data_IF_484040920360
#
_entry.id   IF_484040920360
#
_cell.length_a   1.000
_cell.length_b   1.000
_cell.length_c   1.000
_cell.angle_alpha   90.00
_cell.angle_beta   90.00
_cell.angle_gamma   90.00
#
_symmetry.space_group_name_H-M   'P 1'
#
loop_
_entity.id
_entity.type
_entity.pdbx_description
1 polymer ?
#
# COMPACT_ATOMS: atom_id res chain seq x y z
N UNK A 1 33.33 -101.69 36.53
CA UNK A 1 32.38 -101.82 37.57
C UNK A 1 31.36 -100.96 37.70
N UNK A 2 29.82 -101.13 38.24
CA UNK A 2 28.71 -99.79 38.53
C UNK A 2 28.76 -98.07 38.24
N UNK A 3 27.69 -98.18 37.23
CA UNK A 3 26.56 -98.49 37.14
C UNK A 3 26.37 -97.06 38.29
N UNK A 4 25.42 -95.43 37.72
CA UNK A 4 24.97 -94.68 38.52
C UNK A 4 23.63 -93.77 37.52
N UNK A 5 22.72 -94.42 37.43
CA UNK A 5 21.33 -93.51 37.25
C UNK A 5 21.49 -92.44 37.75
N UNK A 6 21.43 -91.53 37.26
CA UNK A 6 20.62 -89.79 37.80
C UNK A 6 19.09 -89.63 36.84
N UNK A 7 18.39 -89.38 37.94
CA UNK A 7 17.15 -89.45 37.64
C UNK A 7 16.61 -88.05 37.06
N UNK A 8 15.93 -87.75 35.89
CA UNK A 8 15.68 -86.77 35.16
C UNK A 8 14.24 -85.87 35.88
N UNK A 9 14.51 -84.61 36.35
CA UNK A 9 14.14 -83.31 37.05
C UNK A 9 12.46 -82.61 35.76
N UNK A 10 11.08 -82.90 36.50
CA UNK A 10 10.25 -82.33 35.45
C UNK A 10 10.56 -80.84 34.95
N UNK A 11 10.42 -80.16 34.14
CA UNK A 11 10.40 -78.75 33.14
C UNK A 11 8.67 -78.21 34.31
N UNK A 12 8.64 -77.18 34.42
CA UNK A 12 7.32 -76.18 34.55
C UNK A 12 6.88 -75.81 33.44
N UNK A 13 6.04 -75.56 33.25
CA UNK A 13 5.04 -75.58 32.63
C UNK A 13 4.96 -74.04 32.21
N UNK A 14 4.75 -73.44 31.03
CA UNK A 14 4.44 -71.93 30.17
C UNK A 14 3.76 -71.33 30.48
N UNK A 15 3.93 -70.37 31.14
CA UNK A 15 2.82 -69.28 31.29
C UNK A 15 2.43 -68.46 30.12
N UNK A 16 1.29 -67.66 29.57
CA UNK A 16 1.20 -66.79 28.62
C UNK A 16 1.90 -65.70 28.46
N UNK A 17 2.73 -65.49 27.24
CA UNK A 17 3.22 -64.22 27.14
C UNK A 17 2.10 -63.09 26.25
N UNK A 18 2.09 -62.13 27.73
CA UNK A 18 1.69 -60.70 27.54
C UNK A 18 2.37 -59.94 25.98
N UNK A 19 1.92 -60.12 24.97
CA UNK A 19 2.17 -59.12 24.18
C UNK A 19 0.97 -58.21 23.88
N UNK A 20 1.29 -57.39 24.68
CA UNK A 20 0.40 -56.23 24.59
C UNK A 20 0.79 -54.81 24.59
N UNK A 21 1.90 -54.51 24.81
CA UNK A 21 2.54 -52.85 25.17
C UNK A 21 3.81 -52.75 24.49
N UNK A 22 4.20 -52.80 23.50
CA UNK A 22 5.29 -52.54 22.86
C UNK A 22 5.19 -51.32 21.70
N UNK A 23 3.84 -51.15 21.03
CA UNK A 23 3.63 -50.72 19.94
C UNK A 23 3.85 -49.26 19.93
N UNK A 24 3.02 -48.70 20.95
CA UNK A 24 2.38 -47.33 21.00
C UNK A 24 3.44 -46.22 21.52
N UNK A 25 4.66 -47.00 22.41
CA UNK A 25 6.15 -46.42 22.81
C UNK A 25 7.11 -45.73 21.26
N UNK A 26 6.92 -46.50 20.38
CA UNK A 26 7.92 -46.60 19.26
C UNK A 26 7.08 -45.15 18.68
N UNK A 27 6.31 -45.26 18.30
CA UNK A 27 5.59 -44.12 16.90
C UNK A 27 5.75 -42.74 17.86
N UNK A 28 5.87 -42.27 19.67
CA UNK A 28 5.65 -41.43 19.90
C UNK A 28 7.33 -40.75 19.88
N UNK A 29 8.51 -41.91 19.78
CA UNK A 29 9.53 -41.81 19.94
C UNK A 29 10.17 -41.18 18.62
N UNK A 30 9.54 -42.10 17.43
CA UNK A 30 9.70 -40.77 15.75
C UNK A 30 9.22 -39.53 15.49
N UNK A 31 7.95 -39.21 16.48
CA UNK A 31 7.31 -37.84 16.35
C UNK A 31 8.82 -36.86 16.99
N UNK A 32 9.20 -37.36 17.94
CA UNK A 32 10.36 -36.64 18.92
C UNK A 32 11.25 -36.25 17.91
N UNK A 33 11.83 -37.33 17.63
CA UNK A 33 13.17 -37.38 16.63
C UNK A 33 12.73 -36.77 15.32
N UNK A 34 11.92 -36.77 14.84
CA UNK A 34 11.67 -35.93 13.70
C UNK A 34 12.07 -34.29 14.27
N UNK A 35 11.17 -33.71 15.22
CA UNK A 35 11.42 -32.58 15.83
C UNK A 35 13.02 -32.07 16.26
N UNK A 36 13.51 -33.28 16.18
CA UNK A 36 15.44 -33.28 16.56
C UNK A 36 15.85 -33.56 15.49
N UNK A 37 16.00 -33.06 14.47
CA UNK A 37 16.52 -33.11 13.32
C UNK A 37 16.63 -31.87 12.82
N UNK A 38 18.07 -31.20 13.16
CA UNK A 38 18.49 -29.77 12.31
C UNK A 38 18.05 -29.43 11.25
N UNK A 39 18.48 -30.43 10.42
CA UNK A 39 18.19 -30.31 8.82
C UNK A 39 16.69 -29.97 8.51
N UNK A 40 15.66 -29.70 8.96
CA UNK A 40 14.66 -29.09 9.02
C UNK A 40 14.18 -28.12 9.52
N UNK A 41 14.70 -27.53 11.06
CA UNK A 41 14.89 -26.37 11.17
C UNK A 41 14.76 -24.86 10.63
N UNK A 42 16.07 -25.02 10.05
CA UNK A 42 16.69 -23.52 9.18
C UNK A 42 15.38 -23.51 8.10
N UNK A 43 14.70 -24.62 7.06
CA UNK A 43 13.90 -24.52 6.33
C UNK A 43 12.29 -23.57 7.22
N UNK A 44 11.89 -24.25 8.23
CA UNK A 44 10.92 -23.78 8.80
C UNK A 44 10.92 -22.19 9.39
N UNK A 45 12.20 -21.91 9.97
CA UNK A 45 12.50 -20.79 10.18
C UNK A 45 12.15 -19.83 9.03
N UNK A 46 13.10 -19.74 7.84
CA UNK A 46 12.62 -18.91 6.52
C UNK A 46 11.47 -19.37 6.16
N UNK A 47 10.25 -20.15 6.23
CA UNK A 47 8.91 -19.99 5.70
C UNK A 47 8.57 -18.97 6.63
N UNK A 48 8.84 -18.90 8.25
CA UNK A 48 8.06 -17.68 9.00
C UNK A 48 8.72 -16.68 8.53
N UNK A 49 9.91 -16.60 8.34
CA UNK A 49 10.74 -14.99 8.63
C UNK A 49 10.56 -14.15 7.31
N UNK A 50 10.57 -15.23 5.66
CA UNK A 50 10.60 -14.45 4.78
C UNK A 50 9.18 -13.82 4.33
N UNK A 51 8.48 -14.48 4.95
CA UNK A 51 6.82 -13.41 4.27
C UNK A 51 6.98 -12.07 5.11
N UNK A 52 7.17 -12.33 6.30
CA UNK A 52 7.74 -11.14 7.17
C UNK A 52 8.40 -10.20 6.49
N UNK A 53 9.56 -10.72 6.06
CA UNK A 53 10.86 -9.72 5.40
C UNK A 53 10.46 -9.36 4.56
N UNK A 54 9.64 -9.84 3.92
CA UNK A 54 9.01 -9.22 2.18
C UNK A 54 7.74 -8.82 2.01
N UNK A 55 7.10 -8.59 3.13
CA UNK A 55 5.93 -7.63 3.69
C UNK A 55 6.21 -6.38 3.45
N UNK A 56 7.87 -6.38 4.47
CA UNK A 56 8.28 -4.98 4.73
C UNK A 56 8.57 -4.34 3.63
N UNK A 57 10.10 -5.35 2.64
CA UNK A 57 10.12 -4.71 1.52
C UNK A 57 9.42 -4.36 0.60
N UNK A 58 8.55 -5.41 0.49
CA UNK A 58 7.34 -4.51 -0.38
C UNK A 58 6.63 -3.26 0.04
N UNK A 59 6.51 -3.01 1.28
CA UNK A 59 5.95 -2.01 2.04
C UNK A 59 6.84 -0.50 2.00
N UNK A 60 7.95 -1.15 1.76
CA UNK A 60 9.03 0.13 1.89
C UNK A 60 9.45 0.99 0.41
N UNK A 61 9.19 -0.68 -0.39
CA UNK A 61 9.01 -0.30 -2.06
C UNK A 61 7.92 0.76 -2.48
N UNK A 62 6.64 0.03 -2.31
CA UNK A 62 5.62 1.05 -2.45
C UNK A 62 5.54 2.48 -1.79
N UNK A 63 6.00 3.07 -0.55
CA UNK A 63 6.08 4.08 -0.23
C UNK A 63 7.28 4.59 -0.68
N UNK A 64 8.52 4.58 -1.76
CA UNK A 64 9.30 4.96 -2.11
C UNK A 64 8.89 5.55 -3.50
N UNK A 65 7.71 4.32 -4.30
CA UNK A 65 7.02 4.81 -5.72
C UNK A 65 5.83 6.09 -5.52
N UNK A 66 5.34 6.09 -4.08
CA UNK A 66 4.68 6.82 -3.94
C UNK A 66 5.11 8.43 -3.41
N UNK A 67 5.99 8.53 -2.66
CA UNK A 67 6.67 9.61 -2.99
C UNK A 67 7.33 10.22 -4.35
N UNK A 68 7.96 9.34 -5.26
CA UNK A 68 8.42 9.74 -6.37
C UNK A 68 6.97 9.97 -6.91
N UNK A 69 5.65 9.66 -6.90
CA UNK A 69 4.58 10.08 -7.49
C UNK A 69 3.89 11.26 -7.30
N UNK A 70 4.03 11.68 -5.94
CA UNK A 70 3.99 13.29 -5.12
C UNK A 70 4.46 14.19 -5.82
N UNK A 71 6.04 14.02 -5.76
CA UNK A 71 6.92 14.63 -6.57
C UNK A 71 6.67 15.13 -7.99
N UNK A 72 6.73 14.14 -8.44
CA UNK A 72 6.30 14.52 -10.06
C UNK A 72 5.02 15.26 -10.37
N UNK A 73 3.87 14.84 -9.33
CA UNK A 73 2.51 15.52 -9.29
C UNK A 73 2.60 17.25 -9.01
N UNK A 74 3.45 17.41 -7.62
CA UNK A 74 3.92 18.75 -7.65
C UNK A 74 4.43 19.45 -8.78
N UNK A 75 5.47 18.83 -9.06
CA UNK A 75 6.44 19.07 -10.16
C UNK A 75 5.23 19.87 -11.44
N UNK A 76 4.85 18.98 -11.52
CA UNK A 76 3.67 19.28 -12.62
C UNK A 76 2.54 20.06 -12.36
N UNK A 77 2.26 20.27 -11.67
CA UNK A 77 1.24 21.49 -10.91
C UNK A 77 2.25 22.58 -11.09
N UNK A 78 3.27 22.80 -10.58
CA UNK A 78 4.34 24.13 -10.62
C UNK A 78 4.28 24.61 -11.59
N UNK A 79 4.85 23.73 -12.52
CA UNK A 79 4.69 23.96 -14.37
C UNK A 79 3.55 24.96 -14.83
N UNK A 80 2.44 24.07 -13.98
CA UNK A 80 1.20 24.58 -15.20
C UNK A 80 0.37 25.87 -14.07
N UNK A 81 0.88 25.85 -13.13
CA UNK A 81 0.70 27.39 -12.33
C UNK A 81 1.43 28.28 -12.85
N UNK A 82 2.90 27.95 -13.32
CA UNK A 82 3.77 29.14 -13.64
C UNK A 82 3.16 29.53 -15.22
N UNK A 83 2.75 28.63 -15.89
CA UNK A 83 2.37 28.94 -17.61
C UNK A 83 1.10 29.45 -16.88
N UNK A 84 -0.23 29.69 -15.92
CA UNK A 84 -1.91 30.27 -15.82
C UNK A 84 -1.07 31.90 -15.32
N UNK A 85 0.12 31.68 -14.59
CA UNK A 85 1.00 32.98 -14.13
C UNK A 85 1.09 34.12 -15.16
N UNK A 86 1.60 32.93 -16.25
CA UNK A 86 2.31 34.07 -17.38
C UNK A 86 1.23 34.49 -18.40
N UNK A 87 -0.06 34.24 -18.21
CA UNK A 87 -1.19 34.04 -18.67
C UNK A 87 -0.85 33.50 -20.19
N UNK A 88 -0.45 32.49 -20.22
CA UNK A 88 -0.62 31.39 -21.34
C UNK A 88 -1.87 30.46 -21.74
N UNK A 89 -2.60 30.90 -20.89
CA UNK A 89 -4.16 30.63 -20.80
C UNK A 89 -4.72 31.73 -21.13
N UNK A 90 -5.41 31.29 -22.35
CA UNK A 90 -6.76 32.65 -22.70
C UNK A 90 -8.17 32.47 -21.64
N UNK A 91 -8.23 32.94 -20.78
CA UNK A 91 -9.73 31.75 -20.38
C UNK A 91 -9.45 30.81 -19.96
N UNK A 92 -8.74 30.19 -18.67
CA UNK A 92 -8.46 28.86 -18.99
C UNK A 92 -10.08 28.44 -18.07
N UNK A 93 -9.92 26.86 -18.81
CA UNK A 93 -10.75 26.13 -18.59
C UNK A 93 -10.47 25.27 -17.53
N UNK A 94 -11.26 24.62 -16.49
CA UNK A 94 -10.41 23.09 -15.77
C UNK A 94 -10.31 22.33 -16.46
N UNK A 95 -10.48 22.10 -17.43
CA UNK A 95 -10.17 21.16 -18.76
C UNK A 95 -8.95 21.34 -19.04
N UNK A 96 -8.40 22.89 -19.76
CA UNK A 96 -7.12 22.82 -19.80
C UNK A 96 -5.86 23.17 -19.16
N UNK A 97 -6.93 23.09 -17.98
CA UNK A 97 -5.22 23.05 -16.38
C UNK A 97 -4.95 21.44 -16.62
N UNK A 98 -6.00 20.89 -16.17
CA UNK A 98 -5.94 19.13 -16.00
C UNK A 98 -5.34 18.86 -17.16
N UNK A 99 -5.54 19.29 -18.42
CA UNK A 99 -4.39 18.44 -19.65
C UNK A 99 -3.30 19.04 -19.69
N UNK A 100 -2.97 20.06 -19.07
CA UNK A 100 -1.95 20.53 -19.14
C UNK A 100 -0.75 19.77 -17.96
N UNK A 101 -1.47 19.75 -16.77
CA UNK A 101 -0.78 18.57 -15.64
C UNK A 101 -0.85 17.10 -16.22
N UNK A 102 -1.87 16.54 -16.48
CA UNK A 102 -1.55 15.29 -17.39
C UNK A 102 -0.83 15.00 -18.41
N UNK A 103 -0.35 16.27 -19.05
CA UNK A 103 0.35 15.66 -20.25
C UNK A 103 1.82 15.95 -19.71
N UNK A 104 2.52 16.15 -18.31
CA UNK A 104 3.49 16.34 -17.76
C UNK A 104 3.40 15.10 -16.59
N UNK A 105 2.69 14.77 -15.95
CA UNK A 105 2.05 13.59 -14.58
C UNK A 105 1.80 12.35 -15.31
N UNK A 106 0.91 12.40 -17.28
CA UNK A 106 1.19 10.83 -17.14
C UNK A 106 1.25 9.48 -17.16
N UNK A 107 2.65 9.81 -16.83
CA UNK A 107 3.52 8.72 -16.60
C UNK A 107 3.15 7.86 -15.18
N UNK A 108 2.69 8.75 -14.60
CA UNK A 108 2.18 8.40 -12.64
C UNK A 108 1.16 8.48 -12.24
N UNK A 109 0.00 9.39 -13.12
CA UNK A 109 -1.62 9.02 -13.16
C UNK A 109 -1.95 8.38 -13.86
N UNK A 110 -2.12 7.27 -14.04
CA UNK A 110 -3.11 6.37 -15.47
C UNK A 110 -4.22 6.65 -15.27
N UNK A 111 -4.83 6.85 -16.67
CA UNK A 111 -6.16 7.33 -16.64
C UNK A 111 -6.31 8.98 -16.16
N UNK A 112 -5.47 9.72 -16.03
CA UNK A 112 -5.29 11.13 -15.65
C UNK A 112 -6.48 11.42 -15.81
N UNK A 113 -7.05 12.12 -16.73
CA UNK A 113 -8.71 12.93 -17.21
C UNK A 113 -9.56 12.54 -16.26
N UNK A 114 -9.59 10.83 -15.84
CA UNK A 114 -11.03 10.52 -15.15
C UNK A 114 -10.41 10.47 -13.59
N UNK A 115 -9.34 10.83 -13.54
CA UNK A 115 -8.60 10.61 -11.59
C UNK A 115 -8.46 11.72 -11.56
N UNK A 116 -8.55 12.93 -11.67
CA UNK A 116 -7.65 14.13 -11.63
C UNK A 116 -8.76 15.01 -11.23
N UNK A 117 -9.04 15.97 -10.02
CA UNK A 117 -9.51 16.80 -9.78
C UNK A 117 -9.44 18.22 -9.38
N UNK A 118 -9.49 19.51 -10.05
CA UNK A 118 -8.89 20.39 -9.58
C UNK A 118 -9.85 21.60 -9.14
N UNK A 119 -9.41 22.16 -8.24
CA UNK A 119 -9.89 22.82 -7.49
C UNK A 119 -9.67 24.59 -7.66
N UNK A 120 -9.61 25.44 -7.94
CA UNK A 120 -9.18 26.82 -8.06
C UNK A 120 -10.03 27.69 -7.15
N UNK A 121 -9.63 28.28 -6.29
CA UNK A 121 -10.38 29.59 -5.25
C UNK A 121 -9.56 30.45 -5.64
N UNK A 122 -10.31 31.70 -5.16
CA UNK A 122 -9.67 33.03 -4.57
C UNK A 122 -9.14 33.11 -3.33
N UNK A 123 -8.16 33.62 -2.93
CA UNK A 123 -8.32 33.89 -1.50
C UNK A 123 -8.36 35.13 -1.03
N UNK A 124 -9.36 35.35 -0.21
CA UNK A 124 -9.50 37.21 -0.30
C UNK A 124 -8.55 37.60 1.19
N UNK A 125 -7.44 38.40 0.43
CA UNK A 125 -5.98 38.96 1.23
C UNK A 125 -6.88 39.89 2.14
N UNK A 126 -8.28 40.43 2.26
CA UNK A 126 -8.47 41.42 3.39
C UNK A 126 -9.15 40.89 4.75
N UNK A 127 -9.95 39.98 4.38
CA UNK A 127 -10.52 39.05 5.58
C UNK A 127 -9.75 37.94 6.12
N UNK A 128 -8.61 37.42 5.83
CA UNK A 128 -7.91 36.27 5.48
C UNK A 128 -8.39 34.76 6.45
N UNK A 129 -9.79 34.64 5.58
CA UNK A 129 -10.82 33.84 6.23
C UNK A 129 -10.04 32.25 5.85
N UNK A 130 -10.17 31.23 6.67
CA UNK A 130 -10.03 30.33 7.03
C UNK A 130 -9.94 29.22 5.92
N UNK A 131 -9.03 28.85 4.79
CA UNK A 131 -9.68 28.10 3.46
C UNK A 131 -9.83 26.70 3.86
N UNK A 132 -11.24 25.97 3.30
CA UNK A 132 -11.19 24.18 3.65
C UNK A 132 -9.92 23.55 3.61
N UNK A 133 -9.76 22.96 5.00
CA UNK A 133 -8.57 22.11 4.82
C UNK A 133 -8.76 21.00 3.92
N UNK A 134 -7.54 20.51 3.07
CA UNK A 134 -7.49 19.84 1.80
C UNK A 134 -8.26 19.60 0.71
N UNK A 135 -7.84 18.77 -0.40
CA UNK A 135 -8.52 18.94 -1.66
C UNK A 135 -9.67 18.01 -1.65
N UNK A 136 -10.74 18.23 -2.20
CA UNK A 136 -11.64 17.31 -3.00
C UNK A 136 -10.83 16.40 -3.93
N UNK A 137 -11.18 15.21 -3.72
CA UNK A 137 -11.33 13.67 -4.81
C UNK A 137 -12.38 13.33 -5.11
N UNK A 138 -12.03 13.08 -6.57
CA UNK A 138 -13.14 12.46 -7.35
C UNK A 138 -13.83 11.15 -6.43
N UNK A 139 -14.95 11.15 -6.30
CA UNK A 139 -15.22 9.70 -5.20
C UNK A 139 -15.83 8.86 -6.36
N UNK A 140 -15.50 7.70 -6.96
CA UNK A 140 -15.58 6.89 -7.96
C UNK A 140 -16.87 5.76 -7.46
N UNK A 141 -17.16 6.37 -5.97
CA UNK A 141 -18.32 5.16 -5.27
C UNK A 141 -19.34 5.86 -5.75
N UNK A 142 -19.42 7.36 -5.88
CA UNK A 142 -20.32 8.13 -6.03
C UNK A 142 -21.00 8.63 -7.58
N UNK A 143 -22.36 8.50 -8.08
CA UNK A 143 -22.42 8.42 -9.40
C UNK A 143 -22.27 10.39 -9.73
N UNK A 144 -22.38 10.94 -8.93
CA UNK A 144 -22.04 12.57 -8.92
C UNK A 144 -20.99 12.72 -8.85
N UNK A 145 -19.58 13.62 -9.70
CA UNK A 145 -18.80 14.25 -9.55
C UNK A 145 -18.95 15.37 -8.32
N UNK A 146 -18.17 15.68 -7.20
CA UNK A 146 -18.02 16.77 -6.64
C UNK A 146 -18.34 17.68 -7.08
N UNK A 147 -19.00 18.92 -7.08
CA UNK A 147 -18.78 20.09 -7.69
C UNK A 147 -17.60 21.19 -7.12
N UNK A 148 -16.71 21.07 -7.53
CA UNK A 148 -16.02 22.37 -7.19
C UNK A 148 -15.79 23.48 -7.77
N UNK A 149 -15.34 24.44 -7.10
CA UNK A 149 -15.18 25.77 -7.16
C UNK A 149 -13.87 25.94 -8.43
N UNK A 150 -14.06 26.80 -9.83
CA UNK A 150 -13.30 26.87 -10.40
C UNK A 150 -13.38 28.40 -10.66
N UNK A 151 -12.61 29.42 -10.11
CA UNK A 151 -12.77 30.61 -10.22
C UNK A 151 -11.09 31.03 -10.88
N UNK A 152 -11.42 31.44 -12.03
CA UNK A 152 -9.82 31.80 -12.86
C UNK A 152 -9.34 33.62 -12.18
N UNK A 153 -9.85 33.99 -11.66
CA UNK A 153 -9.75 35.08 -10.60
C UNK A 153 -9.39 36.39 -11.69
N UNK A 154 -9.12 37.50 -10.86
CA UNK A 154 -8.33 38.89 -11.54
C UNK A 154 -7.06 39.15 -11.46
N UNK A 155 -6.81 40.21 -12.74
CA UNK A 155 -5.17 40.26 -12.06
C UNK A 155 -5.04 40.79 -10.77
N UNK A 156 -3.92 40.61 -10.06
CA UNK A 156 -3.66 40.92 -8.92
C UNK A 156 -4.55 40.11 -7.51
N UNK A 157 -5.49 39.23 -8.39
CA UNK A 157 -5.79 38.13 -7.15
C UNK A 157 -4.81 37.25 -6.69
N UNK A 158 -5.07 36.97 -5.51
CA UNK A 158 -4.18 35.35 -4.72
C UNK A 158 -5.37 34.41 -5.00
N UNK A 159 -4.45 33.57 -5.87
CA UNK A 159 -5.70 32.25 -6.20
C UNK A 159 -4.66 30.94 -5.53
N UNK A 160 -5.45 29.92 -5.00
CA UNK A 160 -5.24 28.81 -4.40
C UNK A 160 -5.78 27.78 -5.34
N UNK A 161 -4.66 27.00 -5.64
CA UNK A 161 -5.01 26.13 -6.34
C UNK A 161 -4.73 24.51 -5.95
N UNK A 162 -5.63 23.05 -5.50
CA UNK A 162 -5.41 22.53 -5.21
C UNK A 162 -5.91 21.42 -6.30
N UNK A 163 -4.82 20.20 -6.29
CA UNK A 163 -5.29 19.25 -7.15
C UNK A 163 -5.17 18.05 -5.94
N UNK A 164 -6.50 17.03 -6.72
CA UNK A 164 -6.00 15.77 -6.15
C UNK A 164 -6.25 14.69 -7.44
N UNK A 165 -5.03 13.94 -7.18
CA UNK A 165 -5.02 12.32 -8.11
C UNK A 165 -5.37 11.57 -7.32
N UNK A 166 -6.44 10.43 -8.14
CA UNK A 166 -6.66 8.82 -7.36
C UNK A 166 -5.40 8.01 -8.37
N UNK A 167 -4.77 7.11 -7.48
CA UNK A 167 -4.07 6.16 -7.85
C UNK A 167 -3.86 5.26 -7.49
N UNK A 168 -3.73 3.84 -8.17
CA UNK A 168 -3.81 2.63 -7.66
C UNK A 168 -2.59 2.12 -7.12
N UNK A 169 -3.13 1.34 -5.55
CA UNK A 169 -1.41 0.79 -5.27
C UNK A 169 -0.77 -0.41 -6.58
N UNK A 170 0.35 0.01 -6.07
CA UNK A 170 1.01 -1.50 -7.39
C UNK A 170 1.04 -2.85 -6.68
N UNK A 171 1.19 -2.71 -5.25
CA UNK A 171 0.97 -3.63 -4.02
C UNK A 171 -0.37 -3.42 -3.28
N UNK A 172 -1.48 -4.30 -3.65
CA UNK A 172 -3.08 -4.08 -2.49
C UNK A 172 -2.66 -4.83 -1.28
N UNK A 173 -1.23 -5.40 -0.81
CA UNK A 173 -0.77 -6.40 0.18
C UNK A 173 -0.50 -5.13 1.37
N UNK A 174 -0.20 -4.35 0.50
CA UNK A 174 0.41 -3.47 1.30
C UNK A 174 -0.10 -2.16 2.24
N UNK A 175 -1.53 -2.17 2.28
CA UNK A 175 -2.59 -1.48 3.20
C UNK A 175 -2.25 -1.43 4.16
N UNK A 176 -1.64 -2.33 4.77
CA UNK A 176 -0.96 -2.62 6.27
C UNK A 176 -0.35 -1.46 6.73
N UNK A 177 -0.76 -0.29 7.19
CA UNK A 177 -0.38 1.09 8.00
C UNK A 177 -0.27 1.98 7.83
N UNK A 178 -0.30 2.31 6.13
CA UNK A 178 0.18 3.78 6.10
C UNK A 178 -1.73 4.12 6.32
N UNK A 179 -2.13 5.09 7.11
CA UNK A 179 -3.31 6.01 7.50
C UNK A 179 -3.04 7.18 5.83
N UNK A 180 -3.25 6.60 4.91
CA UNK A 180 -3.73 7.50 3.83
C UNK A 180 -5.24 7.51 3.37
N UNK A 181 -5.41 8.47 3.22
CA UNK A 181 -7.27 8.87 2.26
C UNK A 181 -6.90 7.64 1.49
N UNK A 182 -7.67 6.76 1.70
CA UNK A 182 -7.90 5.87 0.77
C UNK A 182 -9.57 6.15 0.02
N UNK A 183 -9.88 6.26 -1.27
CA UNK A 183 -11.13 6.30 -1.72
C UNK A 183 -10.86 4.84 -2.28
N UNK A 184 -11.90 3.70 -1.69
CA UNK A 184 -12.27 2.67 -2.43
C UNK A 184 -10.83 1.72 -2.36
N UNK A 185 -10.41 1.47 -3.77
CA UNK A 185 -8.86 0.47 -3.73
C UNK A 185 -7.92 2.19 -4.20
N UNK A 186 -8.50 3.12 -4.40
CA UNK A 186 -7.22 3.95 -4.59
C UNK A 186 -6.93 4.95 -3.50
N UNK A 187 -5.49 5.73 -3.55
CA UNK A 187 -5.04 6.88 -3.01
C UNK A 187 -4.70 7.39 -3.42
N UNK A 188 -5.36 8.81 -2.61
CA UNK A 188 -5.10 10.02 -3.01
C UNK A 188 -3.82 10.81 -3.11
N UNK A 189 -3.62 11.44 -4.02
CA UNK A 189 -2.40 12.29 -4.05
C UNK A 189 -2.70 13.57 -3.82
N UNK A 190 -2.11 14.71 -3.15
CA UNK A 190 -2.97 16.08 -3.26
C UNK A 190 -1.60 17.21 -3.24
N UNK A 191 -1.71 18.02 -4.55
CA UNK A 191 -0.86 18.95 -4.57
C UNK A 191 -1.22 20.37 -4.24
N UNK A 192 -0.75 21.44 -3.82
CA UNK A 192 -1.67 22.25 -3.39
C UNK A 192 -0.57 23.74 -3.87
N UNK A 193 -0.60 24.36 -4.55
CA UNK A 193 -0.41 25.76 -4.82
C UNK A 193 -0.57 26.96 -5.00
N UNK A 194 -0.21 28.40 -4.47
CA UNK A 194 -0.67 29.40 -4.16
C UNK A 194 0.22 30.37 -5.14
N UNK A 195 -0.77 31.38 -5.99
CA UNK A 195 0.08 32.22 -7.15
C UNK A 195 -0.75 33.51 -7.20
N UNK A 196 -0.14 34.69 -7.65
CA UNK A 196 -0.67 35.98 -7.62
C UNK A 196 -1.01 35.79 -9.52
N UNK A 197 -2.49 36.39 -10.10
CA UNK A 197 -2.38 36.43 -11.24
C UNK A 197 -1.95 37.90 -11.53
N UNK A 198 -0.59 37.77 -12.30
CA UNK A 198 -0.07 38.87 -13.18
C UNK A 198 -1.26 39.63 -13.84
N UNK A 199 -0.83 41.36 -14.03
CA UNK A 199 -1.94 41.87 -14.98
C UNK A 199 -1.18 41.37 -16.26
N UNK A 200 -2.38 40.67 -17.22
CA UNK A 200 -2.48 40.84 -19.21
C UNK A 200 -1.65 42.09 -19.51
N UNK A 201 -0.97 41.80 -20.20
CA UNK A 201 0.14 43.25 -20.60
C UNK A 201 -0.74 43.80 -22.06
#
# INVERSE_FOLDING_TARGET
MAAGKGRAAPRPDGGPASKGHARTRRSRARLFRFWRREDGAATVEFVIIFPVFMSLFLASFELGLYMTRQVMLDRAVDISVRALRLGQFDDPTPQDIRDSICARAGLVVANCDNRMLIEMTRVPTTTWQTLPTGATCVNRDEEVEPVVEFNGGQPNDMMLIRVCALLEPVFFTTHLGLKMQTYGEFYALTSTSAFVNEPSA
#
